data_IF_195484637376
#
_entry.id   IF_195484637376
#
_cell.length_a   1.000
_cell.length_b   1.000
_cell.length_c   1.000
_cell.angle_alpha   90.00
_cell.angle_beta   90.00
_cell.angle_gamma   90.00
#
_symmetry.space_group_name_H-M   'P 1'
#
loop_
_entity.id
_entity.type
_entity.pdbx_description
1 polymer ?
#
# COMPACT_ATOMS: atom_id res chain seq x y z
N UNK A 1 -6.86 41.80 26.52
CA UNK A 1 -5.71 40.88 26.40
C UNK A 1 -5.67 39.58 26.58
N UNK A 2 -6.77 39.38 25.34
CA UNK A 2 -7.17 38.12 24.83
C UNK A 2 -6.71 37.96 23.36
N UNK A 3 -6.42 39.09 22.51
CA UNK A 3 -5.26 38.36 21.47
C UNK A 3 -4.24 37.87 21.21
N UNK A 4 -3.99 37.44 22.34
CA UNK A 4 -2.26 36.94 22.40
C UNK A 4 -2.30 35.88 22.72
N UNK A 5 -3.90 35.20 23.35
CA UNK A 5 -3.94 33.34 23.60
C UNK A 5 -4.47 32.67 22.39
N UNK A 6 -4.51 33.67 21.08
CA UNK A 6 -5.05 32.82 19.57
C UNK A 6 -3.80 32.68 18.89
N UNK A 7 -3.02 33.21 19.50
CA UNK A 7 -1.22 32.81 18.36
C UNK A 7 -1.13 31.68 18.99
N UNK A 8 -1.47 29.87 18.15
CA UNK A 8 -1.06 29.22 18.34
C UNK A 8 0.91 29.20 18.40
N UNK A 9 0.94 28.97 19.93
CA UNK A 9 2.11 28.62 19.92
C UNK A 9 2.99 27.06 20.03
N UNK A 10 3.43 27.33 18.50
CA UNK A 10 3.94 25.79 18.12
C UNK A 10 5.39 26.13 18.73
N UNK A 11 6.41 24.80 18.80
CA UNK A 11 7.81 24.41 19.36
C UNK A 11 8.31 25.26 17.73
N UNK A 12 9.61 25.79 17.65
CA UNK A 12 10.49 25.76 16.45
C UNK A 12 10.46 24.15 15.67
N UNK A 13 10.25 23.29 16.45
CA UNK A 13 10.49 21.80 16.20
C UNK A 13 9.24 21.08 15.24
N UNK A 14 8.45 21.43 16.02
CA UNK A 14 7.12 21.14 15.82
C UNK A 14 6.38 22.19 14.24
N UNK A 15 6.97 22.74 14.43
CA UNK A 15 6.62 23.88 12.82
C UNK A 15 7.48 23.44 11.78
N UNK A 16 8.73 23.00 12.53
CA UNK A 16 9.64 22.36 11.09
C UNK A 16 9.41 21.09 10.87
N UNK A 17 8.85 20.54 11.76
CA UNK A 17 7.82 18.98 11.44
C UNK A 17 7.19 19.04 10.78
N UNK A 18 5.91 20.19 10.98
CA UNK A 18 4.72 20.68 9.91
C UNK A 18 4.96 20.79 8.99
N UNK A 19 5.67 21.66 8.56
CA UNK A 19 6.34 21.98 7.18
C UNK A 19 7.33 20.55 6.44
N UNK A 20 7.62 20.20 7.12
CA UNK A 20 8.16 18.79 6.19
C UNK A 20 7.40 17.46 6.26
N UNK A 21 6.50 18.12 6.98
CA UNK A 21 5.25 17.09 7.00
C UNK A 21 4.10 17.43 5.69
N UNK A 22 4.37 18.94 5.28
CA UNK A 22 3.80 19.32 4.07
C UNK A 22 4.38 19.42 2.88
N UNK A 23 5.50 19.61 3.10
CA UNK A 23 6.81 20.04 1.80
C UNK A 23 7.39 18.65 1.63
N UNK A 24 7.65 18.00 2.11
CA UNK A 24 8.58 16.38 2.41
C UNK A 24 7.73 15.76 1.31
N UNK A 25 8.24 14.93 0.03
CA UNK A 25 7.50 13.79 -0.20
C UNK A 25 7.87 12.79 0.30
N UNK A 26 7.15 11.66 0.59
CA UNK A 26 7.42 10.09 1.08
C UNK A 26 8.85 9.44 0.44
N UNK A 27 8.87 9.74 -1.07
CA UNK A 27 10.07 9.05 -1.59
C UNK A 27 9.31 8.10 -3.25
N UNK A 28 10.57 7.32 -3.46
CA UNK A 28 10.23 6.27 -4.42
C UNK A 28 9.63 5.02 -3.84
N UNK A 29 8.56 4.47 -4.45
CA UNK A 29 8.38 2.96 -4.21
C UNK A 29 9.11 1.73 -4.83
N UNK A 30 9.97 2.18 -5.19
CA UNK A 30 11.24 1.22 -5.32
C UNK A 30 11.12 0.54 -6.43
N UNK A 31 9.70 0.73 -7.57
CA UNK A 31 9.27 0.50 -8.80
C UNK A 31 9.05 1.18 -9.68
N UNK A 32 10.43 1.36 -10.52
CA UNK A 32 10.58 2.19 -11.69
C UNK A 32 9.05 2.09 -12.34
N UNK A 33 8.65 1.17 -13.02
CA UNK A 33 7.90 1.39 -13.67
C UNK A 33 6.23 2.20 -13.22
N UNK A 34 6.33 1.96 -11.79
CA UNK A 34 5.16 3.06 -11.10
C UNK A 34 5.66 3.89 -10.74
N UNK A 35 7.04 4.35 -10.66
CA UNK A 35 7.83 5.30 -10.16
C UNK A 35 7.84 6.31 -11.07
N UNK A 36 7.99 6.12 -12.73
CA UNK A 36 8.01 6.86 -13.71
C UNK A 36 6.45 6.98 -13.95
N UNK A 37 5.62 6.37 -13.60
CA UNK A 37 4.20 6.44 -14.03
C UNK A 37 3.36 7.91 -13.05
N UNK A 38 4.14 7.35 -11.46
CA UNK A 38 3.75 9.00 -10.69
C UNK A 38 4.06 10.01 -10.74
N UNK A 39 5.46 10.45 -11.68
CA UNK A 39 6.48 11.72 -11.67
C UNK A 39 5.96 12.18 -13.15
N UNK A 40 5.06 11.00 -13.83
CA UNK A 40 4.50 11.49 -15.37
C UNK A 40 3.44 12.51 -14.62
N UNK A 41 2.63 11.67 -13.55
CA UNK A 41 1.33 12.30 -13.87
C UNK A 41 1.35 13.65 -12.23
N UNK A 42 2.60 14.01 -11.81
CA UNK A 42 2.86 14.85 -11.06
C UNK A 42 3.13 15.89 -11.86
N UNK A 43 4.11 15.99 -12.63
CA UNK A 43 5.31 17.16 -13.85
C UNK A 43 4.41 18.23 -14.15
N UNK A 44 3.11 18.13 -14.26
CA UNK A 44 1.84 19.04 -13.56
C UNK A 44 1.44 20.06 -12.75
N UNK A 45 2.00 19.94 -11.70
CA UNK A 45 2.09 20.30 -10.33
C UNK A 45 3.30 20.65 -9.50
N UNK A 46 4.39 19.94 -9.55
CA UNK A 46 5.58 19.86 -9.26
C UNK A 46 7.06 20.51 -10.21
N UNK A 47 7.44 21.48 -8.97
CA UNK A 47 8.74 21.71 -10.08
C UNK A 47 9.81 20.56 -10.07
N UNK A 48 10.63 21.00 -11.41
CA UNK A 48 11.26 19.61 -12.23
C UNK A 48 12.60 19.93 -10.94
N UNK A 49 12.91 18.83 -10.67
CA UNK A 49 14.07 18.40 -9.82
C UNK A 49 14.03 17.67 -8.31
N UNK A 50 12.62 17.02 -7.83
CA UNK A 50 12.52 16.28 -7.15
C UNK A 50 12.19 14.92 -7.43
N UNK A 51 12.74 14.03 -6.53
CA UNK A 51 13.49 12.47 -6.92
C UNK A 51 12.18 11.20 -6.18
N UNK A 52 11.03 12.35 -5.95
CA UNK A 52 10.39 11.50 -5.67
C UNK A 52 9.08 11.46 -6.30
N UNK A 53 8.30 9.83 -6.23
CA UNK A 53 7.30 9.46 -7.23
C UNK A 53 5.88 9.40 -6.19
N UNK A 54 6.04 8.86 -4.78
CA UNK A 54 4.70 9.40 -3.81
C UNK A 54 4.99 10.55 -3.28
N UNK A 55 3.72 11.27 -3.37
CA UNK A 55 3.21 12.65 -2.54
C UNK A 55 2.48 11.77 -1.42
N UNK A 56 2.39 12.76 -0.73
CA UNK A 56 1.78 12.86 0.42
C UNK A 56 0.05 13.02 0.66
N UNK A 57 -0.35 12.56 0.95
CA UNK A 57 -2.11 12.75 0.54
C UNK A 57 -2.90 11.47 -0.11
N UNK A 58 -0.99 11.06 -1.48
CA UNK A 58 -1.82 10.14 -2.21
C UNK A 58 -2.49 8.77 -1.79
N UNK A 59 -3.26 8.94 -2.39
CA UNK A 59 -4.60 7.56 -1.97
C UNK A 59 -4.77 6.21 -3.11
N UNK A 60 -4.07 5.06 -2.89
CA UNK A 60 -3.88 4.09 -4.06
C UNK A 60 -4.89 3.25 -3.85
N UNK A 61 -5.69 2.80 -4.53
CA UNK A 61 -6.98 1.84 -4.49
C UNK A 61 -5.94 0.83 -4.97
N UNK A 62 -6.03 -0.44 -4.90
CA UNK A 62 -5.45 -1.65 -5.09
C UNK A 62 -6.88 -2.44 -5.10
N UNK A 63 -6.93 -3.24 -6.77
CA UNK A 63 -8.13 -3.87 -6.96
C UNK A 63 -7.49 -4.88 -7.50
N UNK A 64 -8.55 -6.06 -7.33
CA UNK A 64 -8.29 -7.15 -8.05
C UNK A 64 -8.77 -8.73 -7.39
N UNK A 65 -8.92 -9.66 -8.04
CA UNK A 65 -9.88 -10.88 -7.27
C UNK A 65 -8.99 -11.66 -5.89
N UNK A 66 -9.30 -12.22 -5.26
CA UNK A 66 -8.88 -12.99 -4.55
C UNK A 66 -7.55 -14.04 -4.93
N UNK A 67 -6.75 -13.76 -4.00
CA UNK A 67 -5.31 -13.87 -4.63
C UNK A 67 -4.06 -13.54 -5.51
N UNK A 68 -4.78 -12.25 -6.07
CA UNK A 68 -4.12 -11.42 -7.21
C UNK A 68 -3.12 -10.77 -6.78
N UNK A 69 -2.24 -10.81 -5.66
CA UNK A 69 -1.11 -10.30 -5.12
C UNK A 69 -1.53 -9.13 -4.33
N UNK A 70 -2.35 -8.49 -3.91
CA UNK A 70 -2.54 -7.44 -3.10
C UNK A 70 -2.33 -7.12 -2.08
N UNK A 71 -1.92 -8.33 -1.22
CA UNK A 71 -1.62 -8.09 0.08
C UNK A 71 0.30 -8.34 -0.10
N UNK A 72 0.71 -8.89 -1.02
CA UNK A 72 1.93 -8.73 -1.58
C UNK A 72 1.92 -7.68 -2.19
N UNK A 73 1.70 -6.83 -2.47
CA UNK A 73 2.19 -5.75 -2.76
C UNK A 73 1.89 -4.51 -1.47
N UNK A 74 0.71 -4.95 -1.02
CA UNK A 74 0.97 -4.11 0.18
C UNK A 74 2.00 -4.45 0.99
N UNK A 75 2.51 -5.24 1.25
CA UNK A 75 3.44 -6.08 2.09
C UNK A 75 4.89 -4.94 1.50
N UNK A 76 5.02 -5.05 0.40
CA UNK A 76 6.33 -4.16 -0.54
C UNK A 76 6.30 -2.58 0.07
N UNK A 77 4.96 -2.19 -0.36
CA UNK A 77 5.02 -0.79 0.53
C UNK A 77 5.28 -0.60 1.89
N UNK A 78 4.88 -1.41 2.45
CA UNK A 78 4.88 -1.09 3.97
C UNK A 78 6.57 -1.07 4.21
N UNK A 79 7.15 -2.50 3.45
CA UNK A 79 8.21 -2.53 3.66
C UNK A 79 9.40 -1.06 3.31
N UNK A 80 8.56 -0.62 2.36
CA UNK A 80 9.41 0.89 1.56
C UNK A 80 9.37 1.43 2.73
N UNK A 81 8.03 1.78 3.73
CA UNK A 81 7.68 2.50 4.52
C UNK A 81 8.83 2.42 5.59
N UNK A 82 8.69 1.22 6.32
CA UNK A 82 9.31 1.09 7.67
C UNK A 82 10.73 0.92 7.57
N UNK A 83 11.73 0.47 6.61
CA UNK A 83 12.83 0.63 6.08
C UNK A 83 13.59 1.91 6.15
N UNK A 84 14.49 2.02 6.85
CA UNK A 84 15.28 3.05 7.29
C UNK A 84 15.64 3.88 5.54
N UNK A 85 15.96 5.26 5.79
CA UNK A 85 16.36 6.07 4.54
C UNK A 85 17.75 5.62 4.55
N UNK A 86 18.63 5.39 5.62
CA UNK A 86 20.11 5.46 5.02
C UNK A 86 19.97 3.85 5.93
N UNK A 87 20.86 3.16 5.68
CA UNK A 87 21.20 1.56 6.38
C UNK A 87 22.91 2.04 6.13
N UNK A 88 23.32 2.60 7.13
CA UNK A 88 24.82 2.30 7.22
C UNK A 88 25.36 0.72 8.09
N UNK A 89 25.71 0.10 7.37
CA UNK A 89 26.15 -1.23 7.74
C UNK A 89 27.68 -1.26 7.99
N UNK A 90 28.04 -0.97 8.69
CA UNK A 90 29.30 -0.67 9.96
C UNK A 90 29.74 -2.00 9.60
N UNK A 91 30.68 -2.44 8.42
CA UNK A 91 32.32 -2.65 8.32
C UNK A 91 33.05 -2.41 7.76
N UNK A 92 33.10 -1.19 7.18
CA UNK A 92 33.90 -0.38 6.49
C UNK A 92 33.53 1.20 6.19
N UNK A 93 31.75 1.71 6.75
CA UNK A 93 31.65 3.00 7.29
C UNK A 93 31.09 3.31 5.65
N UNK A 94 30.63 2.95 4.92
CA UNK A 94 30.17 2.90 3.94
C UNK A 94 28.66 3.02 3.91
N UNK A 95 27.63 4.21 3.77
CA UNK A 95 26.29 3.51 3.57
C UNK A 95 26.39 2.84 1.90
N UNK A 96 24.93 1.77 2.83
CA UNK A 96 24.15 1.20 1.31
C UNK A 96 23.62 2.38 0.34
N UNK A 97 23.94 3.28 0.26
CA UNK A 97 23.52 3.94 -0.76
C UNK A 97 24.13 3.64 -1.80
N UNK A 98 23.66 2.76 -3.19
CA UNK A 98 23.62 2.96 -4.61
C UNK A 98 23.40 4.32 -4.89
N UNK A 99 24.14 5.15 -5.86
CA UNK A 99 23.87 6.21 -5.57
C UNK A 99 22.47 6.70 -6.22
N UNK A 100 21.55 6.05 -6.76
CA UNK A 100 20.03 5.92 -6.89
C UNK A 100 18.67 5.37 -6.31
N UNK A 101 19.46 4.85 -5.43
CA UNK A 101 18.23 4.05 -4.61
C UNK A 101 18.07 3.88 -3.42
N UNK A 102 16.75 4.65 -2.50
CA UNK A 102 16.57 4.91 -1.42
C UNK A 102 16.08 3.21 -0.44
N UNK A 103 16.86 2.96 0.38
CA UNK A 103 16.41 1.95 1.18
C UNK A 103 14.85 1.34 1.28
N UNK A 104 14.39 2.66 2.26
CA UNK A 104 13.18 3.20 2.39
C UNK A 104 12.82 4.43 3.04
N UNK A 105 11.85 4.38 3.88
CA UNK A 105 11.22 6.36 4.06
C UNK A 105 11.42 5.99 5.39
N UNK A 106 12.36 5.12 6.19
CA UNK A 106 11.98 5.54 7.69
C UNK A 106 10.77 5.75 8.82
N UNK A 107 9.88 5.64 8.02
CA UNK A 107 8.53 5.92 8.41
C UNK A 107 7.84 4.83 9.28
N UNK A 108 6.67 5.46 9.90
CA UNK A 108 5.72 4.81 10.68
C UNK A 108 4.63 4.16 9.63
N UNK A 109 4.34 2.90 9.81
CA UNK A 109 3.17 2.42 8.38
C UNK A 109 2.40 1.50 10.01
N UNK A 110 0.89 1.90 9.55
CA UNK A 110 -0.37 1.75 9.87
C UNK A 110 -1.17 0.46 9.40
N UNK A 111 -1.50 -0.31 9.67
CA UNK A 111 -2.10 -1.23 9.01
C UNK A 111 -3.41 -2.22 9.62
N UNK A 112 -4.69 -1.49 8.99
CA UNK A 112 -5.73 -1.89 9.39
C UNK A 112 -5.99 -3.49 8.83
N UNK A 113 -5.94 -4.43 9.67
CA UNK A 113 -6.08 -5.56 9.08
C UNK A 113 -7.74 -5.89 9.26
N UNK A 114 -8.53 -5.92 8.39
CA UNK A 114 -9.58 -6.31 8.11
C UNK A 114 -10.49 -7.48 8.23
N UNK A 115 -9.39 -8.46 7.26
CA UNK A 115 -9.82 -9.83 7.26
C UNK A 115 -8.88 -10.66 7.75
N UNK A 116 -8.04 -10.37 9.12
CA UNK A 116 -7.12 -11.34 9.57
C UNK A 116 -5.98 -11.98 9.39
N UNK A 117 -5.85 -11.55 7.92
CA UNK A 117 -4.89 -12.43 7.38
C UNK A 117 -3.43 -11.75 7.08
N UNK A 118 -3.04 -10.09 7.96
CA UNK A 118 -1.64 -9.57 7.93
C UNK A 118 -0.74 -10.66 8.65
N UNK A 119 0.25 -11.16 8.30
CA UNK A 119 1.39 -11.78 8.44
C UNK A 119 2.56 -11.57 8.77
N UNK A 120 2.90 -10.57 10.00
CA UNK A 120 4.16 -9.66 10.54
C UNK A 120 5.61 -10.85 10.41
N UNK A 121 5.51 -11.92 10.63
CA UNK A 121 6.40 -13.37 10.42
C UNK A 121 6.31 -12.76 8.77
N UNK A 122 5.58 -13.31 7.75
CA UNK A 122 5.36 -13.10 6.38
C UNK A 122 6.37 -12.03 6.18
N UNK A 123 6.31 -10.55 6.92
CA UNK A 123 6.64 -9.20 6.23
C UNK A 123 7.99 -9.46 6.55
N UNK A 124 8.55 -9.88 7.89
CA UNK A 124 9.94 -10.25 8.65
C UNK A 124 10.68 -10.63 7.73
N UNK A 125 10.36 -12.21 7.22
CA UNK A 125 11.03 -12.72 6.36
C UNK A 125 11.21 -12.25 5.34
N UNK A 126 10.46 -11.46 4.25
CA UNK A 126 10.09 -10.40 2.98
C UNK A 126 11.77 -9.02 3.32
N UNK A 127 11.61 -8.64 4.59
CA UNK A 127 12.64 -8.04 4.61
C UNK A 127 14.07 -8.54 4.90
N UNK A 128 14.12 -9.58 5.69
CA UNK A 128 15.58 -9.99 5.63
C UNK A 128 16.07 -10.48 4.13
N UNK A 129 14.89 -11.16 2.68
CA UNK A 129 15.41 -11.23 1.31
C UNK A 129 15.61 -10.08 1.11
N UNK A 130 14.80 -8.56 0.98
CA UNK A 130 14.90 -7.68 0.35
C UNK A 130 16.55 -7.08 1.14
N UNK A 131 16.49 -7.46 2.74
CA UNK A 131 18.11 -6.68 2.85
C UNK A 131 19.15 -7.53 2.38
N UNK A 132 19.16 -8.91 2.35
CA UNK A 132 20.12 -9.88 1.47
C UNK A 132 20.38 -9.45 0.10
N UNK A 133 19.31 -9.18 -0.36
CA UNK A 133 19.96 -8.19 -1.89
C UNK A 133 20.49 -7.23 -1.85
N UNK A 134 19.84 -6.20 -0.98
CA UNK A 134 20.68 -4.91 -0.75
C UNK A 134 22.47 -5.07 -0.51
N UNK A 135 22.57 -5.76 0.28
CA UNK A 135 23.72 -6.12 1.21
C UNK A 135 24.19 -7.33 1.76
N UNK A 136 24.33 -8.21 0.26
CA UNK A 136 24.80 -9.25 0.39
C UNK A 136 25.97 -9.76 1.64
N UNK A 137 27.27 -8.99 1.40
CA UNK A 137 28.37 -9.13 1.93
C UNK A 137 27.77 -8.91 3.67
N UNK A 138 26.72 -8.72 4.22
CA UNK A 138 26.24 -8.69 6.13
C UNK A 138 25.93 -9.89 6.15
N UNK A 139 26.33 -10.17 7.87
CA UNK A 139 25.37 -11.46 8.22
C UNK A 139 23.96 -11.64 8.33
N UNK A 140 23.59 -13.00 8.06
CA UNK A 140 22.08 -12.92 8.46
C UNK A 140 21.79 -12.04 9.89
N UNK A 141 22.70 -12.38 10.83
CA UNK A 141 22.04 -11.63 12.08
C UNK A 141 22.20 -10.22 11.99
N UNK A 142 23.20 -9.98 10.94
CA UNK A 142 22.53 -8.36 11.21
C UNK A 142 21.85 -7.88 10.48
N UNK A 143 21.37 -8.19 9.44
CA UNK A 143 20.33 -8.21 8.68
C UNK A 143 18.60 -8.11 9.09
N UNK A 144 18.80 -9.44 10.42
CA UNK A 144 17.37 -9.85 10.90
C UNK A 144 17.35 -9.00 11.89
N UNK A 145 18.53 -8.40 12.65
CA UNK A 145 18.45 -7.18 13.70
C UNK A 145 17.68 -5.54 13.42
N UNK A 146 17.79 -5.62 11.87
CA UNK A 146 17.70 -4.62 11.10
C UNK A 146 16.67 -4.30 10.66
N UNK A 147 15.82 -5.90 9.84
CA UNK A 147 14.49 -5.85 10.27
C UNK A 147 13.36 -5.84 11.32
N UNK A 148 14.38 -6.55 12.33
CA UNK A 148 13.48 -6.47 13.98
C UNK A 148 13.25 -5.01 13.98
N UNK A 149 14.23 -4.14 13.89
CA UNK A 149 14.78 -2.80 14.20
C UNK A 149 13.56 -1.89 13.01
N UNK A 150 13.24 -2.61 11.71
CA UNK A 150 12.25 -1.49 10.70
C UNK A 150 10.74 -2.10 11.46
N UNK A 151 10.87 -3.43 11.56
CA UNK A 151 9.16 -4.02 12.05
C UNK A 151 8.59 -3.26 13.67
N UNK A 152 9.86 -2.79 14.38
CA UNK A 152 9.35 -1.30 15.37
C UNK A 152 8.57 -0.39 15.06
N UNK A 153 8.24 0.25 13.80
CA UNK A 153 7.56 1.01 13.16
C UNK A 153 6.34 0.63 12.31
N UNK A 154 5.89 -0.77 12.29
CA UNK A 154 4.41 -1.34 11.91
C UNK A 154 3.55 -0.88 13.22
N UNK A 155 2.53 -0.36 13.12
CA UNK A 155 1.31 -0.50 13.99
C UNK A 155 0.35 -1.83 12.99
N UNK A 156 -0.05 -2.31 13.81
CA UNK A 156 -1.31 -2.87 13.60
C UNK A 156 -2.66 -3.64 14.06
N UNK A 157 -3.61 -2.95 13.08
CA UNK A 157 -4.68 -2.80 14.05
C UNK A 157 -4.98 -4.29 13.84
N UNK A 158 -5.57 -5.23 14.40
CA UNK A 158 -6.53 -6.15 13.99
C UNK A 158 -8.02 -6.03 14.03
N UNK A 159 -8.51 -5.88 12.95
CA UNK A 159 -10.13 -4.96 13.34
C UNK A 159 -11.43 -6.87 13.08
N UNK A 160 -11.00 -8.14 12.37
CA UNK A 160 -11.42 -9.07 13.22
C UNK A 160 -13.02 -9.59 12.29
N UNK A 161 -13.22 -10.41 12.07
CA UNK A 161 -14.65 -11.19 11.35
C UNK A 161 -15.83 -10.23 11.32
N UNK A 162 -15.86 -9.36 12.45
CA UNK A 162 -17.18 -8.51 12.76
C UNK A 162 -17.09 -7.02 12.48
N UNK A 163 -16.29 -6.65 11.70
CA UNK A 163 -15.98 -5.65 11.24
C UNK A 163 -16.85 -4.32 10.46
N UNK A 164 -17.53 -3.40 11.45
CA UNK A 164 -17.96 -2.39 10.51
C UNK A 164 -17.34 -1.28 9.96
N UNK A 165 -17.86 -0.25 9.65
CA UNK A 165 -17.14 0.80 8.60
C UNK A 165 -16.97 1.82 9.71
N UNK A 166 -18.22 1.66 10.53
CA UNK A 166 -18.08 2.48 11.99
C UNK A 166 -16.93 2.20 13.13
N UNK A 167 -16.59 1.22 13.43
CA UNK A 167 -15.35 0.69 13.99
C UNK A 167 -13.86 0.73 13.39
N UNK A 168 -13.53 0.81 12.06
CA UNK A 168 -12.97 1.17 11.45
C UNK A 168 -12.72 2.73 11.43
N UNK A 169 -13.52 3.65 11.01
CA UNK A 169 -13.44 5.19 11.20
C UNK A 169 -13.58 6.26 12.65
N UNK A 170 -13.82 4.78 14.08
CA UNK A 170 -13.34 4.95 15.04
C UNK A 170 -11.93 5.30 15.43
N UNK A 171 -11.27 3.80 15.09
CA UNK A 171 -10.30 3.03 15.07
C UNK A 171 -9.34 4.63 13.99
N UNK A 172 -9.67 4.80 13.10
CA UNK A 172 -9.07 6.50 12.11
C UNK A 172 -9.23 7.57 12.50
N UNK A 173 -10.08 8.03 13.58
CA UNK A 173 -10.87 9.16 14.08
C UNK A 173 -9.32 9.22 15.13
N UNK A 174 -9.30 8.48 16.48
CA UNK A 174 -8.08 7.65 17.44
C UNK A 174 -6.68 7.63 16.89
N UNK A 175 -6.66 7.48 15.67
CA UNK A 175 -5.00 7.28 15.38
C UNK A 175 -4.08 8.44 15.48
N UNK A 176 -4.62 9.26 14.68
CA UNK A 176 -3.42 10.80 15.31
C UNK A 176 -3.37 10.74 16.98
N UNK A 177 -4.00 10.81 18.12
CA UNK A 177 -3.79 10.75 19.69
C UNK A 177 -2.79 9.70 19.72
N UNK A 178 -3.13 8.24 19.28
CA UNK A 178 -2.87 7.22 19.41
C UNK A 178 -1.32 7.56 19.22
N UNK A 179 -1.04 8.00 17.95
CA UNK A 179 0.93 7.79 17.47
C UNK A 179 1.29 9.05 18.16
N UNK A 180 0.37 10.14 18.52
CA UNK A 180 0.94 11.10 19.29
C UNK A 180 1.66 10.65 20.45
N UNK A 181 0.84 9.98 21.30
CA UNK A 181 1.08 9.17 22.37
C UNK A 181 2.18 8.18 22.68
N UNK A 182 1.97 7.38 21.87
CA UNK A 182 2.91 5.88 21.46
C UNK A 182 4.46 6.29 21.06
N UNK A 183 4.39 7.49 20.10
CA UNK A 183 5.18 7.39 19.16
C UNK A 183 5.19 8.75 18.69
N UNK A 184 5.70 9.71 19.59
CA UNK A 184 5.99 11.31 19.55
C UNK A 184 6.68 11.76 18.24
N UNK A 185 8.18 11.25 18.35
CA UNK A 185 9.10 11.22 17.31
C UNK A 185 9.27 10.66 16.22
N UNK A 186 8.15 10.09 16.08
CA UNK A 186 7.80 9.19 14.80
C UNK A 186 6.77 9.66 13.83
N UNK A 187 6.83 9.37 12.83
CA UNK A 187 6.00 10.22 11.29
C UNK A 187 5.18 9.18 10.63
N UNK A 188 3.76 9.26 10.67
CA UNK A 188 2.98 8.33 9.96
C UNK A 188 3.07 8.72 8.24
N UNK A 189 3.92 7.32 7.83
CA UNK A 189 3.81 7.63 6.32
C UNK A 189 3.16 7.05 5.04
N UNK A 190 2.94 6.07 6.00
CA UNK A 190 1.92 4.99 5.63
C UNK A 190 0.57 4.38 6.25
N UNK A 191 -0.70 4.66 5.63
CA UNK A 191 -1.96 4.02 6.11
C UNK A 191 -2.46 2.94 5.26
N UNK A 192 -2.31 1.23 5.66
CA UNK A 192 -2.75 0.44 4.65
C UNK A 192 -4.13 -0.06 5.09
N UNK A 193 -6.01 0.11 4.60
CA UNK A 193 -6.92 -0.70 4.70
C UNK A 193 -6.83 -1.82 4.26
N UNK A 194 -6.05 -3.27 4.74
CA UNK A 194 -6.15 -4.73 3.99
C UNK A 194 -7.63 -5.46 4.49
N UNK A 195 -8.92 -5.92 3.88
CA UNK A 195 -9.77 -5.07 2.66
C UNK A 195 -10.39 -4.48 2.87
N UNK A 196 -10.74 -3.00 2.99
CA UNK A 196 -11.65 -2.34 2.64
C UNK A 196 -13.19 -2.68 2.26
N UNK A 197 -13.08 -3.75 1.10
CA UNK A 197 -14.31 -4.61 0.92
C UNK A 197 -14.75 -5.60 1.95
N UNK A 198 -13.98 -5.88 2.98
CA UNK A 198 -14.67 -6.47 4.28
C UNK A 198 -15.98 -6.02 5.04
N UNK A 199 -15.99 -4.43 5.11
CA UNK A 199 -17.07 -4.09 5.73
C UNK A 199 -18.21 -3.78 4.61
N UNK A 200 -17.97 -4.07 3.50
CA UNK A 200 -18.91 -3.87 2.36
C UNK A 200 -20.21 -4.52 3.10
N UNK A 201 -19.93 -5.85 3.02
CA UNK A 201 -21.86 -6.27 3.06
C UNK A 201 -22.43 -5.93 4.26
N UNK A 202 -21.91 -5.94 5.35
CA UNK A 202 -22.25 -5.17 6.67
C UNK A 202 -23.02 -3.24 6.36
N UNK A 203 -22.55 -2.61 5.70
CA UNK A 203 -22.34 -1.42 5.61
C UNK A 203 -23.79 -1.50 4.34
N UNK A 204 -23.66 -2.36 3.60
CA UNK A 204 -24.75 -2.16 2.48
C UNK A 204 -26.22 -2.31 3.25
N UNK A 205 -26.34 -3.00 4.52
CA UNK A 205 -27.23 -3.75 5.36
C UNK A 205 -27.70 -2.59 5.98
N UNK A 206 -26.74 -1.58 6.69
CA UNK A 206 -27.24 -0.53 7.33
C UNK A 206 -27.92 0.82 6.66
N UNK A 207 -26.77 0.59 4.96
CA UNK A 207 -27.63 1.74 4.30
C UNK A 207 -28.66 1.96 3.34
N UNK A 208 -29.09 0.28 3.73
CA UNK A 208 -30.71 0.00 3.10
C UNK A 208 -31.34 0.34 4.40
N UNK A 209 -30.95 0.15 5.73
CA UNK A 209 -31.83 0.99 6.67
C UNK A 209 -31.98 2.77 7.22
N UNK A 210 -30.73 3.34 6.36
CA UNK A 210 -30.63 4.64 6.74
C UNK A 210 -29.75 4.46 5.36
N UNK A 211 -30.63 5.81 4.22
CA UNK A 211 -30.17 5.79 3.45
C UNK A 211 -29.28 7.41 3.20
N UNK A 212 -29.40 8.17 4.54
CA UNK A 212 -28.84 9.40 4.63
C UNK A 212 -27.77 9.57 5.88
N UNK A 213 -27.41 8.18 6.18
CA UNK A 213 -25.90 8.12 6.81
C UNK A 213 -24.46 8.71 5.46
N UNK A 214 -23.95 9.64 5.63
CA UNK A 214 -22.69 10.25 5.20
C UNK A 214 -21.64 8.90 5.92
N UNK A 215 -21.03 8.33 4.87
CA UNK A 215 -19.64 7.45 5.81
C UNK A 215 -19.15 7.86 6.66
N UNK A 216 -19.18 8.16 7.72
CA UNK A 216 -18.41 8.45 8.92
C UNK A 216 -16.51 7.90 8.93
N UNK A 217 -16.23 6.77 7.36
CA UNK A 217 -14.87 6.37 7.27
C UNK A 217 -14.07 7.30 6.16
N UNK A 218 -15.47 8.05 5.52
CA UNK A 218 -15.08 8.59 4.45
C UNK A 218 -14.58 9.91 4.93
N UNK A 219 -15.11 10.48 6.14
CA UNK A 219 -15.01 11.75 7.09
C UNK A 219 -13.77 11.41 7.71
N UNK A 220 -13.36 10.62 8.33
CA UNK A 220 -12.26 9.89 9.32
C UNK A 220 -11.02 10.01 8.35
N UNK A 221 -10.94 9.67 7.34
CA UNK A 221 -9.84 9.43 5.80
C UNK A 221 -9.57 10.53 5.62
N UNK A 222 -10.69 11.53 5.54
CA UNK A 222 -9.82 13.03 5.24
C UNK A 222 -9.70 13.99 6.26
N UNK A 223 -10.41 13.81 7.19
CA UNK A 223 -9.53 14.52 8.87
C UNK A 223 -8.11 13.35 9.13
N UNK A 224 -7.52 12.25 8.60
CA UNK A 224 -6.43 12.00 8.88
C UNK A 224 -5.25 12.42 7.46
N UNK A 225 -5.89 12.74 6.54
CA UNK A 225 -5.56 13.15 5.32
C UNK A 225 -4.83 14.59 5.83
N UNK A 226 -5.53 15.26 6.20
CA UNK A 226 -5.47 16.87 6.27
C UNK A 226 -4.61 16.99 7.61
N UNK A 227 -4.31 16.17 8.57
CA UNK A 227 -3.52 16.07 9.84
C UNK A 227 -2.71 15.16 9.27
N UNK A 228 -2.22 14.38 8.68
CA UNK A 228 -0.83 13.79 8.67
C UNK A 228 -0.63 13.39 7.01
N UNK A 229 -1.41 13.70 6.27
CA UNK A 229 -1.39 13.51 4.84
C UNK A 229 -0.13 12.06 4.62
N UNK A 230 -0.96 10.23 5.26
CA UNK A 230 -0.22 9.35 4.43
C UNK A 230 -0.22 9.09 3.11
N UNK A 231 0.74 8.44 2.59
CA UNK A 231 0.37 7.70 1.31
C UNK A 231 -0.74 6.46 1.84
N UNK A 232 -1.90 6.85 1.93
CA UNK A 232 -3.13 5.77 2.20
C UNK A 232 -3.37 4.76 0.74
N UNK A 233 -2.99 3.56 1.34
CA UNK A 233 -3.66 2.03 0.59
C UNK A 233 -4.61 1.27 1.11
N UNK A 234 -5.93 1.18 0.06
CA UNK A 234 -6.71 0.70 0.20
C UNK A 234 -7.27 -0.61 -0.94
N UNK A 235 -6.88 -1.77 -0.05
CA UNK A 235 -6.90 -2.87 -0.77
C UNK A 235 -8.81 -3.65 -0.96
N UNK A 236 -9.06 -3.49 -2.29
CA UNK A 236 -10.13 -3.70 -2.79
C UNK A 236 -10.31 -5.10 -3.11
N UNK A 237 -10.84 -5.97 -2.68
CA UNK A 237 -11.29 -7.47 -3.23
C UNK A 237 -12.29 -6.71 -4.95
N UNK A 238 -11.84 -7.06 -6.02
CA UNK A 238 -13.51 -7.09 -6.75
C UNK A 238 -13.54 -8.66 -7.42
N UNK A 239 -14.65 -8.88 -7.32
CA UNK A 239 -15.02 -10.00 -7.97
C UNK A 239 -14.97 -9.64 -9.66
N UNK A 240 -14.37 -10.39 -10.37
CA UNK A 240 -13.81 -10.07 -11.55
C UNK A 240 -15.33 -10.41 -12.28
N UNK A 241 -15.77 -9.50 -12.80
CA UNK A 241 -17.05 -10.08 -13.75
C UNK A 241 -16.54 -10.26 -15.08
N UNK A 242 -16.34 -11.04 -15.09
CA UNK A 242 -16.37 -11.62 -16.40
C UNK A 242 -17.77 -10.65 -17.42
N UNK A 243 -17.48 -10.12 -18.93
CA UNK A 243 -18.08 -9.12 -19.14
C UNK A 243 -19.23 -9.76 -19.71
N UNK A 244 -19.82 -10.91 -19.16
CA UNK A 244 -21.18 -11.48 -19.12
C UNK A 244 -21.52 -12.70 -17.86
N UNK A 245 -22.16 -11.98 -16.62
CA UNK A 245 -22.22 -12.94 -16.02
C UNK A 245 -23.33 -14.16 -16.44
N UNK A 246 -23.51 -15.49 -16.00
CA UNK A 246 -24.96 -15.78 -16.37
C UNK A 246 -25.73 -15.49 -15.82
N UNK A 247 -26.81 -15.37 -16.40
CA UNK A 247 -28.24 -14.39 -16.18
C UNK A 247 -28.60 -15.89 -14.76
N UNK A 248 -28.58 -15.54 -13.61
CA UNK A 248 -28.64 -15.95 -12.16
C UNK A 248 -27.96 -15.66 -11.12
N UNK A 249 -26.58 -15.38 -11.55
CA UNK A 249 -25.38 -15.46 -10.07
C UNK A 249 -25.62 -14.09 -9.87
N UNK A 250 -25.82 -13.50 -8.64
CA UNK A 250 -25.68 -12.16 -8.42
C UNK A 250 -24.49 -11.73 -8.04
N UNK A 251 -23.51 -11.18 -8.53
CA UNK A 251 -22.34 -10.72 -8.86
C UNK A 251 -22.66 -9.39 -7.47
N UNK A 252 -21.84 -9.50 -6.33
CA UNK A 252 -22.02 -8.04 -5.76
C UNK A 252 -21.47 -7.01 -6.34
N UNK A 253 -22.44 -5.69 -6.89
CA UNK A 253 -21.32 -4.83 -7.42
C UNK A 253 -20.12 -4.34 -6.62
N UNK A 254 -19.38 -4.11 -7.09
CA UNK A 254 -18.47 -3.38 -6.71
C UNK A 254 -18.93 -2.49 -5.63
N UNK A 255 -17.91 -2.42 -4.77
CA UNK A 255 -18.25 -1.63 -3.48
C UNK A 255 -18.06 0.19 -3.86
N UNK A 256 -18.80 0.40 -4.42
CA UNK A 256 -18.97 1.37 -5.56
C UNK A 256 -19.23 3.38 -3.79
N UNK A 257 -19.38 2.50 -2.89
CA UNK A 257 -19.81 3.98 -1.78
C UNK A 257 -18.57 4.64 -1.48
N UNK A 258 -17.66 4.10 -1.49
CA UNK A 258 -15.76 4.65 -1.91
C UNK A 258 -15.59 5.00 -3.04
N UNK A 259 -16.08 4.37 -4.20
CA UNK A 259 -15.30 4.44 -5.65
C UNK A 259 -15.97 5.97 -6.11
N UNK A 260 -17.37 6.29 -5.73
CA UNK A 260 -18.12 7.34 -5.65
C UNK A 260 -18.19 8.92 -5.12
N UNK A 261 -17.24 8.58 -4.34
CA UNK A 261 -16.25 9.61 -3.46
C UNK A 261 -15.17 10.21 -4.26
N UNK A 262 -15.46 11.04 -5.25
CA UNK A 262 -13.79 11.24 -6.24
C UNK A 262 -13.02 11.85 -6.03
N UNK A 263 -13.14 12.01 -4.67
CA UNK A 263 -12.20 13.40 -3.70
C UNK A 263 -10.80 12.04 -2.83
N UNK A 264 -11.10 10.89 -2.90
CA UNK A 264 -10.40 10.17 -1.93
C UNK A 264 -9.48 9.76 -3.10
N UNK A 265 -9.75 8.64 -3.71
CA UNK A 265 -8.27 8.07 -4.54
C UNK A 265 -7.68 8.81 -5.57
N UNK A 266 -6.80 8.49 -5.35
CA UNK A 266 -5.56 9.73 -6.62
C UNK A 266 -5.00 8.38 -7.43
N UNK A 267 -5.35 7.54 -7.14
CA UNK A 267 -4.08 6.28 -8.19
C UNK A 267 -4.78 4.73 -7.82
N UNK A 268 -5.21 4.48 -8.98
CA UNK A 268 -5.73 2.92 -8.86
C UNK A 268 -5.25 1.65 -9.54
N UNK A 269 -4.31 0.96 -8.86
CA UNK A 269 -3.84 -0.16 -9.23
C UNK A 269 -4.57 -1.31 -9.39
N UNK A 270 -4.76 -1.79 -10.71
CA UNK A 270 -5.52 -3.14 -10.91
C UNK A 270 -4.28 -4.38 -11.46
N UNK A 271 -5.06 -5.46 -10.34
CA UNK A 271 -3.82 -6.49 -10.22
C UNK A 271 -4.69 -7.65 -11.34
N UNK A 272 -3.73 -8.08 -12.09
CA UNK A 272 -4.16 -9.47 -12.00
C UNK A 272 -3.01 -10.74 -12.81
N UNK A 273 -3.66 -11.92 -12.29
CA UNK A 273 -2.34 -12.65 -12.53
C UNK A 273 -2.37 -12.71 -14.00
N UNK A 274 -0.90 -12.93 -14.12
CA UNK A 274 -0.30 -13.15 -15.39
C UNK A 274 -1.43 -14.22 -16.36
N UNK A 275 -1.58 -14.41 -17.44
CA UNK A 275 -2.34 -14.65 -18.40
C UNK A 275 -1.91 -16.40 -18.48
N UNK A 276 -2.58 -17.33 -17.99
CA UNK A 276 -2.62 -18.47 -17.70
C UNK A 276 -3.39 -19.34 -19.18
N UNK A 277 -2.19 -19.78 -20.15
CA UNK A 277 -3.25 -20.21 -21.24
C UNK A 277 -4.16 -21.19 -21.14
N UNK A 278 -5.57 -21.05 -21.50
CA UNK A 278 -6.43 -22.27 -21.67
C UNK A 278 -5.98 -23.53 -21.67
N UNK A 279 -6.26 -24.66 -21.32
CA UNK A 279 -5.34 -25.70 -21.70
C UNK A 279 -6.68 -25.92 -23.04
N UNK A 280 -5.80 -26.33 -23.91
CA UNK A 280 -6.24 -26.71 -25.39
C UNK A 280 -7.75 -27.51 -24.99
N UNK A 281 -8.47 -28.02 -26.16
CA UNK A 281 -9.72 -28.33 -25.67
C UNK A 281 -9.48 -30.53 -25.77
N UNK A 282 -8.60 -30.46 -26.84
CA UNK A 282 -7.53 -32.09 -27.17
C UNK A 282 -6.47 -32.51 -25.95
N UNK A 283 -6.07 -31.58 -25.30
CA UNK A 283 -5.38 -31.85 -24.34
C UNK A 283 -5.93 -32.70 -23.17
N UNK A 284 -5.20 -33.87 -22.96
CA UNK A 284 -5.56 -34.54 -21.74
C UNK A 284 -4.88 -33.92 -20.65
N UNK A 285 -5.78 -34.95 -19.21
CA UNK A 285 -4.93 -34.37 -17.99
C UNK A 285 -3.75 -35.04 -17.63
N UNK A 286 -3.33 -35.74 -18.44
CA UNK A 286 -1.94 -36.26 -18.61
C UNK A 286 -0.76 -35.39 -18.89
N UNK A 287 -1.20 -34.60 -20.08
CA UNK A 287 -0.55 -33.71 -20.98
C UNK A 287 -0.38 -32.84 -20.24
N UNK A 288 -1.77 -31.83 -19.66
CA UNK A 288 -1.84 -31.02 -18.63
C UNK A 288 -1.10 -31.34 -17.47
N UNK A 289 -0.82 -32.09 -16.65
CA UNK A 289 0.27 -32.54 -15.82
C UNK A 289 1.84 -32.19 -16.15
N UNK A 290 2.20 -32.68 -17.35
CA UNK A 290 3.41 -32.53 -17.40
C UNK A 290 3.84 -31.47 -18.04
N UNK A 291 2.78 -30.26 -18.68
CA UNK A 291 2.94 -28.69 -19.03
C UNK A 291 3.98 -27.76 -17.95
N UNK A 292 4.83 -27.92 -18.60
CA UNK A 292 6.20 -27.31 -17.78
C UNK A 292 6.21 -25.70 -17.93
N UNK A 293 5.45 -25.05 -19.02
CA UNK A 293 5.38 -23.80 -19.07
C UNK A 293 4.23 -22.94 -18.61
N UNK A 294 3.02 -23.84 -18.19
CA UNK A 294 2.08 -23.47 -17.19
C UNK A 294 2.44 -23.33 -15.86
N UNK A 295 3.30 -24.91 -15.37
CA UNK A 295 3.56 -24.56 -14.33
C UNK A 295 4.31 -23.92 -13.59
N UNK A 296 5.30 -23.29 -14.84
CA UNK A 296 5.99 -22.37 -14.80
C UNK A 296 5.90 -20.61 -14.48
N UNK A 297 4.58 -20.23 -15.12
CA UNK A 297 4.17 -19.19 -14.98
C UNK A 297 3.23 -19.19 -13.83
N UNK A 298 2.80 -20.55 -12.91
CA UNK A 298 2.02 -20.77 -11.59
C UNK A 298 3.26 -20.61 -10.89
N UNK A 299 3.93 -21.11 -10.56
CA UNK A 299 5.47 -21.30 -10.07
C UNK A 299 5.77 -19.94 -9.48
N UNK A 300 6.27 -19.44 -10.64
CA UNK A 300 6.62 -18.01 -10.58
C UNK A 300 5.62 -17.21 -9.84
N UNK A 301 5.04 -17.20 -10.30
CA UNK A 301 3.64 -16.16 -9.17
C UNK A 301 3.80 -14.85 -9.66
N UNK A 302 3.87 -14.75 -11.19
CA UNK A 302 3.82 -12.98 -11.85
C UNK A 302 2.55 -12.97 -11.62
N UNK A 303 2.80 -11.25 -10.98
CA UNK A 303 1.51 -10.51 -10.99
C UNK A 303 1.75 -9.60 -11.97
N UNK A 304 0.74 -9.16 -12.77
CA UNK A 304 0.41 -7.68 -13.96
C UNK A 304 -0.15 -7.26 -13.17
N UNK A 305 0.32 -5.79 -12.88
CA UNK A 305 -0.57 -4.56 -12.16
C UNK A 305 -0.59 -3.54 -13.34
N UNK A 306 -1.87 -3.04 -13.42
CA UNK A 306 -2.22 -1.77 -14.37
C UNK A 306 -2.21 -0.33 -13.28
N UNK A 307 -1.39 0.46 -13.75
CA UNK A 307 -1.75 1.57 -13.20
C UNK A 307 -2.66 2.86 -13.25
N UNK A 308 -3.38 3.85 -12.90
CA UNK A 308 -4.13 4.42 -13.60
C UNK A 308 -4.41 6.07 -12.38
N UNK A 309 -4.23 6.98 -13.06
CA UNK A 309 -4.35 8.25 -12.19
C UNK A 309 -5.53 8.94 -12.65
N UNK A 310 -6.17 9.02 -11.53
CA UNK A 310 -8.26 9.23 -11.87
C UNK A 310 -8.07 11.00 -12.26
N UNK A 311 -7.11 12.28 -12.34
CA UNK A 311 -6.68 13.05 -12.77
C UNK A 311 -6.99 12.92 -14.41
N UNK A 312 -5.74 12.05 -14.21
CA UNK A 312 -5.33 12.18 -16.06
C UNK A 312 -5.72 10.22 -16.43
N UNK A 313 -7.45 10.05 -16.74
CA UNK A 313 -7.46 8.74 -16.93
C UNK A 313 -7.26 8.15 -18.39
N UNK A 314 -6.34 9.13 -19.51
CA UNK A 314 -5.93 8.19 -20.27
C UNK A 314 -4.16 8.02 -20.16
N UNK A 315 -3.71 8.34 -19.33
CA UNK A 315 -2.75 7.99 -18.71
C UNK A 315 -2.25 6.55 -17.97
N UNK A 316 -2.06 5.48 -18.35
CA UNK A 316 -1.63 4.47 -17.77
C UNK A 316 -0.31 3.98 -18.17
N UNK A 317 -0.09 3.30 -16.57
CA UNK A 317 1.29 2.35 -16.47
C UNK A 317 0.96 1.17 -16.33
N UNK A 318 2.22 0.24 -16.51
CA UNK A 318 1.86 -1.23 -16.30
C UNK A 318 3.32 -1.41 -15.36
N UNK A 319 3.67 -2.61 -14.51
CA UNK A 319 4.47 -2.78 -13.65
C UNK A 319 3.98 -4.62 -13.72
N UNK A 320 4.73 -5.27 -13.36
CA UNK A 320 4.79 -6.63 -13.54
C UNK A 320 5.86 -7.00 -11.69
N UNK A 321 5.64 -7.78 -10.96
CA UNK A 321 6.35 -8.52 -9.48
C UNK A 321 6.07 -9.98 -9.55
N UNK A 322 6.68 -10.43 -9.52
CA UNK A 322 6.70 -12.39 -8.87
C UNK A 322 6.82 -12.41 -7.83
N UNK A 323 5.75 -13.18 -6.72
CA UNK A 323 5.61 -13.77 -5.78
C UNK A 323 6.26 -15.02 -5.32
N UNK A 324 7.11 -15.22 -4.89
CA UNK A 324 7.96 -16.16 -4.41
C UNK A 324 8.17 -16.31 -2.84
N UNK A 325 7.68 -17.79 -2.43
CA UNK A 325 8.10 -18.42 -1.14
C UNK A 325 8.40 -17.70 0.07
N UNK A 326 9.31 -16.82 -0.23
CA UNK A 326 10.10 -16.08 0.97
C UNK A 326 10.29 -14.79 0.12
N UNK A 327 10.25 -14.14 -1.15
CA UNK A 327 10.75 -12.29 -1.91
C UNK A 327 9.92 -12.53 -2.54
N UNK A 328 9.54 -11.15 -3.09
CA UNK A 328 9.14 -10.38 -3.78
C UNK A 328 9.86 -9.99 -4.83
N UNK A 329 9.63 -10.08 -5.92
CA UNK A 329 10.64 -9.62 -7.03
C UNK A 329 10.10 -8.85 -8.24
N UNK A 330 10.48 -7.28 -7.76
CA UNK A 330 9.92 -6.36 -8.56
C UNK A 330 10.43 -6.57 -9.95
N UNK A 331 10.35 -6.59 -10.91
CA UNK A 331 11.02 -6.71 -12.66
C UNK A 331 11.06 -5.19 -12.93
N UNK A 332 12.14 -4.72 -13.30
CA UNK A 332 12.65 -3.52 -13.80
C UNK A 332 12.08 -3.76 -15.11
N UNK A 333 11.61 -2.80 -15.87
CA UNK A 333 10.72 -2.94 -17.62
C UNK A 333 12.17 -2.12 -17.92
N UNK A 334 13.09 -2.69 -18.91
CA UNK A 334 14.50 -2.28 -19.55
C UNK A 334 13.85 -1.14 -20.41
#
# INVERSE_FOLDING_TARGET
MDLLNEIQHETAREFVFDVRRQTAPLGSTDIDALDAHLRRTLASDVPLGFPASVQRGDVFEIAGPPSSGKTHLLYWLVMQCILPRDVVLSSAGAPLRSENTSTGWGKVAVVCDCDGRWNARRLHALLVARLRRLAPNHTNTTLDDIARAALKRLVVFHLGDTLSSAQLAATLTTLPDYLRTQRPSEELGLLAIDTISATYVQDRWRSELDPHTSSSLTLALHALKRIHAPLTVLANTTIATNPSPPQGVYAPPPNRVLVDSPLLVTHQISLALGVIPKFPAEMTAAEALRDTLRREIVERGIVIAKVRTLREPDVEGQFKFEIHADEIVVELFA
#
